data_IF_860587641738
#
_entry.id   IF_860587641738
#
_cell.length_a   1.000
_cell.length_b   1.000
_cell.length_c   1.000
_cell.angle_alpha   90.00
_cell.angle_beta   90.00
_cell.angle_gamma   90.00
#
_symmetry.space_group_name_H-M   'P 1'
#
loop_
_entity.id
_entity.type
_entity.pdbx_description
1 polymer ?
#
# COMPACT_ATOMS: atom_id res chain seq x y z
N UNK A 1 -42.51 -15.44 13.57
CA UNK A 1 -43.42 -14.75 12.03
C UNK A 1 -42.52 -14.53 10.92
N UNK A 2 -42.52 -15.50 9.77
CA UNK A 2 -41.61 -15.40 8.96
C UNK A 2 -41.66 -14.64 7.81
N UNK A 3 -40.62 -13.12 7.70
CA UNK A 3 -40.90 -12.16 7.02
C UNK A 3 -40.82 -12.96 5.25
N UNK A 4 -42.09 -12.89 4.66
CA UNK A 4 -42.15 -12.62 3.35
C UNK A 4 -41.52 -12.44 2.35
N UNK A 5 -40.15 -11.50 2.99
CA UNK A 5 -38.72 -10.77 1.86
C UNK A 5 -38.16 -12.22 1.25
N UNK A 6 -38.05 -12.38 -0.24
CA UNK A 6 -36.80 -13.20 -0.72
C UNK A 6 -35.21 -12.75 0.22
N UNK A 7 -35.29 -11.32 0.35
CA UNK A 7 -33.81 -11.20 0.61
C UNK A 7 -34.16 -11.49 2.44
N UNK A 8 -34.36 -11.66 2.77
CA UNK A 8 -34.33 -12.02 4.35
C UNK A 8 -34.55 -13.18 4.73
N UNK A 9 -34.38 -14.27 3.68
CA UNK A 9 -34.41 -15.73 3.73
C UNK A 9 -33.28 -16.05 4.99
N UNK A 10 -33.69 -17.44 5.09
CA UNK A 10 -32.66 -18.24 6.27
C UNK A 10 -32.04 -18.61 5.30
N UNK A 11 -31.74 -18.93 4.39
CA UNK A 11 -31.02 -19.24 3.28
C UNK A 11 -29.85 -18.41 2.82
N UNK A 12 -30.21 -17.01 2.94
CA UNK A 12 -29.15 -16.12 2.82
C UNK A 12 -28.03 -15.98 4.28
N UNK A 13 -28.74 -16.14 4.94
CA UNK A 13 -28.08 -15.98 6.87
C UNK A 13 -26.77 -17.51 6.75
N UNK A 14 -27.46 -18.44 6.02
CA UNK A 14 -26.63 -19.56 6.09
C UNK A 14 -25.18 -19.68 5.29
N UNK A 15 -25.40 -19.17 4.08
CA UNK A 15 -24.37 -18.22 3.20
C UNK A 15 -23.53 -17.60 4.29
N UNK A 16 -24.44 -16.75 5.24
CA UNK A 16 -23.66 -15.70 5.93
C UNK A 16 -22.11 -15.99 7.10
N UNK A 17 -23.04 -17.21 7.76
CA UNK A 17 -22.99 -18.29 8.70
C UNK A 17 -21.30 -19.17 8.20
N UNK A 18 -21.08 -19.46 7.10
CA UNK A 18 -19.69 -20.06 6.32
C UNK A 18 -19.07 -19.04 5.73
N UNK A 19 -19.43 -18.14 5.84
CA UNK A 19 -18.67 -16.94 6.06
C UNK A 19 -17.43 -16.60 7.21
N UNK A 20 -16.56 -17.85 7.41
CA UNK A 20 -15.38 -16.90 8.23
C UNK A 20 -14.62 -15.83 7.31
N UNK A 21 -15.06 -15.30 6.74
CA UNK A 21 -14.40 -13.99 6.30
C UNK A 21 -13.69 -13.43 6.95
N UNK A 22 -12.15 -13.53 7.17
CA UNK A 22 -11.19 -12.79 7.92
C UNK A 22 -11.68 -11.72 8.43
N UNK A 23 -12.56 -10.78 9.31
CA UNK A 23 -13.02 -9.48 8.75
C UNK A 23 -11.66 -8.66 8.95
N UNK A 24 -11.51 -7.59 8.77
CA UNK A 24 -10.45 -6.44 7.77
C UNK A 24 -10.09 -6.28 9.28
N UNK A 25 -9.20 -6.79 10.04
CA UNK A 25 -8.62 -5.83 11.38
C UNK A 25 -7.43 -4.90 11.11
N UNK A 26 -7.58 -3.68 11.84
CA UNK A 26 -6.33 -2.64 11.57
C UNK A 26 -5.27 -3.26 11.60
N UNK A 27 -5.05 -4.55 12.65
CA UNK A 27 -3.92 -4.94 12.81
C UNK A 27 -3.17 -5.93 11.50
N UNK A 28 -4.06 -6.26 10.92
CA UNK A 28 -4.07 -6.82 9.85
C UNK A 28 -3.69 -5.88 8.75
N UNK A 29 -4.24 -5.30 8.35
CA UNK A 29 -4.06 -3.65 7.56
C UNK A 29 -3.17 -2.92 7.81
N UNK A 30 -2.80 -2.58 9.30
CA UNK A 30 -1.32 -2.17 9.13
C UNK A 30 0.00 -3.68 9.30
N UNK A 31 -0.11 -4.74 9.58
CA UNK A 31 0.86 -5.61 9.44
C UNK A 31 1.06 -5.86 7.68
N UNK A 32 0.13 -5.44 6.34
CA UNK A 32 0.41 -5.79 5.30
C UNK A 32 0.76 -4.48 4.32
N UNK A 33 0.26 -3.37 5.33
CA UNK A 33 0.66 -1.99 4.69
C UNK A 33 2.33 -1.89 5.36
N UNK A 34 3.05 -2.47 6.19
CA UNK A 34 4.02 -2.27 6.83
C UNK A 34 5.11 -3.29 6.30
N UNK A 35 5.19 -4.41 5.79
CA UNK A 35 5.22 -5.08 4.63
C UNK A 35 5.56 -4.47 3.16
N UNK A 36 4.81 -3.98 2.56
CA UNK A 36 4.79 -3.66 1.52
C UNK A 36 5.47 -2.30 1.15
N UNK A 37 5.63 -1.39 2.22
CA UNK A 37 6.54 -0.70 2.81
C UNK A 37 8.03 -0.97 2.92
N UNK A 38 8.10 -2.12 3.63
CA UNK A 38 9.66 -2.80 3.64
C UNK A 38 9.79 -2.83 2.17
N UNK A 39 9.19 -3.61 1.39
CA UNK A 39 9.45 -4.14 0.12
C UNK A 39 9.93 -3.04 -0.74
N UNK A 40 9.29 -1.67 -0.55
CA UNK A 40 9.80 -1.07 -1.60
C UNK A 40 11.19 -0.02 -0.75
N UNK A 41 11.25 -0.13 0.02
CA UNK A 41 12.07 0.90 0.74
C UNK A 41 13.76 -0.06 0.39
N UNK A 42 13.43 -1.39 -0.02
CA UNK A 42 14.83 -1.93 0.19
C UNK A 42 15.07 -2.10 -1.69
N UNK A 43 13.84 -1.73 -2.24
CA UNK A 43 14.25 -1.38 -3.93
C UNK A 43 14.65 -0.23 -4.40
N UNK A 44 14.24 0.52 -3.49
CA UNK A 44 13.98 1.93 -3.53
C UNK A 44 15.72 2.40 -3.12
N UNK A 45 16.21 1.69 -1.96
CA UNK A 45 17.59 1.86 -1.58
C UNK A 45 18.86 1.41 -2.89
N UNK A 46 18.44 0.20 -3.24
CA UNK A 46 18.93 -0.55 -4.26
C UNK A 46 18.91 0.42 -5.62
N UNK A 47 17.98 0.75 -6.26
CA UNK A 47 17.87 1.78 -7.12
C UNK A 47 18.71 2.83 -7.59
N UNK A 48 18.51 3.66 -5.86
CA UNK A 48 19.22 4.78 -5.54
C UNK A 48 21.01 4.45 -5.92
N UNK A 49 21.39 3.20 -5.49
CA UNK A 49 23.06 3.22 -5.40
C UNK A 49 22.61 2.43 -6.99
N UNK A 50 22.09 2.05 -7.68
CA UNK A 50 22.44 1.95 -9.08
C UNK A 50 21.23 2.56 -9.92
N UNK A 51 21.32 4.28 -10.36
CA UNK A 51 20.17 4.52 -11.04
C UNK A 51 20.50 4.16 -12.43
N UNK A 52 19.73 3.19 -13.10
CA UNK A 52 19.75 2.90 -14.31
C UNK A 52 18.64 3.37 -15.35
N UNK A 53 17.93 4.05 -16.23
CA UNK A 53 17.02 4.29 -16.53
C UNK A 53 16.36 3.14 -17.24
N UNK A 54 16.81 2.15 -17.34
CA UNK A 54 16.23 0.99 -17.67
C UNK A 54 15.39 0.50 -16.55
N UNK A 55 15.94 0.35 -15.47
CA UNK A 55 15.37 -0.23 -13.93
C UNK A 55 14.42 0.75 -13.87
N UNK A 56 14.49 1.78 -14.22
CA UNK A 56 13.48 3.18 -13.57
C UNK A 56 12.04 2.89 -14.43
N UNK A 57 12.70 2.50 -15.77
CA UNK A 57 11.39 2.69 -17.28
C UNK A 57 10.64 1.15 -16.77
N UNK A 58 11.48 -0.11 -16.61
CA UNK A 58 10.74 -1.06 -16.26
C UNK A 58 10.04 -1.20 -14.48
N UNK A 59 10.31 0.12 -13.82
CA UNK A 59 10.26 -0.03 -12.18
C UNK A 59 8.30 0.31 -12.76
N UNK A 60 8.57 1.53 -13.35
CA UNK A 60 7.33 2.28 -13.92
C UNK A 60 5.97 1.33 -14.65
N UNK A 61 6.51 0.85 -15.90
CA UNK A 61 5.72 -0.14 -16.50
C UNK A 61 5.34 -1.53 -15.99
N UNK A 62 6.04 -1.52 -15.04
CA UNK A 62 6.24 -3.04 -14.40
C UNK A 62 5.20 -3.16 -13.23
N UNK A 63 5.51 -1.42 -12.74
CA UNK A 63 4.03 -1.09 -11.16
C UNK A 63 2.87 -0.59 -12.07
N UNK A 64 2.63 0.16 -13.03
CA UNK A 64 1.64 0.29 -13.74
C UNK A 64 0.33 -0.75 -14.46
N UNK A 65 1.55 -1.91 -14.66
CA UNK A 65 0.59 -3.52 -15.23
C UNK A 65 0.07 -4.38 -14.24
N UNK A 66 1.06 -3.95 -12.95
CA UNK A 66 0.72 -4.83 -11.92
C UNK A 66 -0.29 -4.24 -11.06
N UNK A 67 -0.20 -2.81 -11.07
CA UNK A 67 -2.14 -1.93 -10.55
C UNK A 67 -2.48 -2.15 -11.30
N UNK A 68 -2.75 -2.14 -12.67
CA UNK A 68 -3.79 -2.39 -13.64
C UNK A 68 -4.51 -3.65 -13.31
N UNK A 69 -3.77 -4.72 -13.28
CA UNK A 69 -3.75 -6.44 -13.02
C UNK A 69 -4.54 -6.05 -11.45
N UNK A 70 -4.07 -5.79 -10.15
CA UNK A 70 -5.02 -5.81 -9.46
C UNK A 70 -6.49 -5.21 -9.07
N UNK A 71 -6.29 -3.62 -10.32
CA UNK A 71 -8.02 -3.30 -10.42
C UNK A 71 -8.79 -4.09 -10.72
N UNK A 72 -8.29 -5.44 -12.00
CA UNK A 72 -9.17 -6.12 -12.55
C UNK A 72 -9.50 -7.16 -11.92
N UNK A 73 -8.52 -8.24 -11.43
CA UNK A 73 -8.03 -9.17 -10.57
C UNK A 73 -7.58 -8.86 -8.93
N UNK A 74 -9.13 -8.05 -7.98
CA UNK A 74 -8.64 -7.90 -6.46
C UNK A 74 -8.36 -9.27 -5.55
N UNK A 75 -8.63 -10.48 -6.44
CA UNK A 75 -8.19 -12.06 -5.90
C UNK A 75 -7.22 -11.98 -5.60
N UNK A 76 -6.11 -11.73 -6.54
CA UNK A 76 -5.15 -11.73 -6.85
C UNK A 76 -3.93 -10.83 -6.09
N UNK A 77 -5.02 -9.72 -5.57
CA UNK A 77 -4.14 -8.74 -4.53
C UNK A 77 -2.67 -8.78 -3.37
N UNK A 78 -2.72 -9.92 -2.71
CA UNK A 78 -1.59 -10.62 -1.89
C UNK A 78 -0.50 -10.60 -2.61
N UNK A 79 -0.51 -11.50 -3.60
CA UNK A 79 0.91 -11.62 -4.40
C UNK A 79 1.31 -10.25 -5.52
N UNK A 80 0.42 -10.04 -6.16
CA UNK A 80 0.01 -8.70 -6.72
C UNK A 80 0.84 -7.58 -6.51
N UNK A 81 0.30 -6.91 -4.76
CA UNK A 81 0.91 -5.72 -4.00
C UNK A 81 2.36 -6.11 -3.85
N UNK A 82 3.09 -7.37 -3.69
CA UNK A 82 3.97 -7.37 -3.14
C UNK A 82 5.04 -7.20 -4.73
N UNK A 83 4.74 -7.74 -5.59
CA UNK A 83 5.17 -7.62 -6.87
C UNK A 83 5.20 -6.16 -6.93
N UNK A 84 4.19 -5.27 -6.83
CA UNK A 84 3.78 -3.79 -7.19
C UNK A 84 4.53 -3.24 -6.25
N UNK A 85 4.85 -3.40 -4.97
CA UNK A 85 5.87 -2.43 -3.79
C UNK A 85 7.43 -2.83 -4.57
N UNK A 86 7.77 -3.80 -4.91
CA UNK A 86 9.28 -4.31 -5.84
C UNK A 86 9.43 -3.03 -6.76
N UNK A 87 8.54 -3.12 -7.57
CA UNK A 87 8.82 -2.67 -9.11
C UNK A 87 8.69 -0.81 -8.51
N UNK A 88 7.59 -0.61 -7.71
CA UNK A 88 7.54 1.00 -7.66
C UNK A 88 8.42 1.13 -7.17
N UNK A 89 9.26 0.21 -5.97
CA UNK A 89 10.42 0.88 -5.02
C UNK A 89 11.37 1.50 -5.80
N UNK A 90 11.71 0.38 -6.90
CA UNK A 90 13.33 0.57 -8.23
C UNK A 90 12.50 1.59 -8.98
N UNK A 91 11.39 2.39 -9.16
CA UNK A 91 10.84 3.33 -10.13
C UNK A 91 11.34 4.79 -8.95
N UNK A 92 10.73 4.69 -7.99
CA UNK A 92 11.12 5.60 -7.13
C UNK A 92 12.00 5.92 -6.66
N UNK A 93 13.00 4.90 -6.18
CA UNK A 93 14.59 5.21 -5.95
C UNK A 93 15.24 5.72 -7.13
N UNK A 94 14.89 5.54 -8.16
CA UNK A 94 15.54 6.00 -9.50
C UNK A 94 15.04 7.64 -9.39
N UNK A 95 13.71 7.83 -9.62
CA UNK A 95 13.28 9.29 -9.70
C UNK A 95 14.03 9.63 -8.76
N UNK A 96 13.70 9.53 -6.89
CA UNK A 96 14.22 10.44 -6.21
C UNK A 96 15.63 10.60 -6.12
N UNK A 97 16.40 9.91 -7.09
CA UNK A 97 18.26 9.91 -6.99
C UNK A 97 18.30 11.02 -7.95
N UNK A 98 17.34 11.10 -9.23
CA UNK A 98 17.31 12.38 -10.15
C UNK A 98 16.93 13.39 -9.17
N UNK A 99 16.72 13.54 -8.68
CA UNK A 99 16.19 15.41 -8.13
C UNK A 99 17.21 15.24 -7.01
N UNK A 100 17.42 14.63 -6.37
CA UNK A 100 18.35 14.27 -5.62
C UNK A 100 20.02 15.48 -6.06
N UNK A 101 20.21 15.22 -6.92
CA UNK A 101 21.64 15.49 -7.75
C UNK A 101 21.32 17.02 -8.46
N UNK A 102 19.77 17.38 -8.49
CA UNK A 102 19.18 18.30 -8.71
C UNK A 102 18.88 19.88 -7.15
N UNK A 103 18.66 19.09 -6.15
CA UNK A 103 18.53 19.57 -5.30
C UNK A 103 19.20 18.69 -4.00
N UNK A 104 19.90 18.71 -3.56
CA UNK A 104 21.09 17.80 -2.28
C UNK A 104 19.72 17.91 -1.21
N UNK A 105 19.95 16.84 -0.87
CA UNK A 105 18.94 16.45 0.72
C UNK A 105 17.36 16.15 0.34
N UNK A 106 16.67 16.92 -0.65
CA UNK A 106 15.36 16.77 -1.41
C UNK A 106 14.73 15.44 -0.64
N UNK A 107 15.52 14.04 -1.01
CA UNK A 107 14.92 13.15 -0.90
C UNK A 107 14.36 12.68 0.86
N UNK A 108 15.67 12.74 1.58
CA UNK A 108 15.81 12.41 2.93
C UNK A 108 14.79 13.72 3.61
N UNK A 109 14.36 14.63 3.06
CA UNK A 109 13.58 16.04 3.66
C UNK A 109 12.25 15.56 3.70
N UNK A 110 11.72 15.11 2.40
CA UNK A 110 10.56 14.65 2.05
C UNK A 110 10.08 13.53 2.53
N UNK A 111 11.05 12.39 3.05
CA UNK A 111 10.53 11.02 3.96
C UNK A 111 10.00 11.34 5.27
N UNK A 112 11.37 12.49 6.12
CA UNK A 112 10.72 12.67 7.16
C UNK A 112 9.70 13.48 7.49
N UNK A 113 9.72 14.61 6.25
CA UNK A 113 8.22 15.04 6.29
C UNK A 113 7.04 14.47 6.17
N UNK A 114 7.11 13.10 5.75
CA UNK A 114 5.84 12.10 5.64
C UNK A 114 6.03 11.25 6.48
N UNK A 115 6.72 11.05 7.46
CA UNK A 115 6.53 10.43 8.28
C UNK A 115 6.43 11.54 9.56
N UNK A 116 6.66 12.47 9.45
CA UNK A 116 6.49 13.62 10.59
C UNK A 116 5.32 13.70 10.58
N UNK A 117 4.58 14.19 9.72
CA UNK A 117 3.06 14.48 9.43
C UNK A 117 1.94 13.56 10.20
N UNK A 118 2.53 12.00 9.60
CA UNK A 118 1.56 11.08 10.21
C UNK A 118 1.78 10.60 11.17
N UNK A 119 3.18 10.71 11.52
CA UNK A 119 3.04 10.85 13.48
C UNK A 119 2.60 11.91 14.20
N UNK A 120 2.31 13.09 13.52
CA UNK A 120 2.06 14.66 14.29
C UNK A 120 0.57 13.95 14.73
N UNK A 121 -0.74 13.81 12.93
CA UNK A 121 -1.53 13.08 12.93
C UNK A 121 -1.91 12.24 13.80
N UNK A 122 -0.94 11.36 14.26
CA UNK A 122 -1.30 10.25 14.85
C UNK A 122 -1.52 10.44 16.65
N UNK A 123 -0.50 11.42 17.14
CA UNK A 123 -0.70 12.11 18.37
C UNK A 123 -1.91 12.62 18.58
N UNK A 124 -2.01 14.03 17.51
CA UNK A 124 -3.23 14.59 17.77
C UNK A 124 -4.40 13.65 17.91
N UNK A 125 -4.71 12.90 17.05
CA UNK A 125 -6.01 11.61 17.21
C UNK A 125 -5.57 11.26 18.73
N UNK A 126 -4.79 10.55 18.96
CA UNK A 126 -4.43 9.36 19.99
C UNK A 126 -4.68 10.48 21.38
N UNK A 127 -4.37 11.81 21.44
CA UNK A 127 -4.70 12.95 22.56
C UNK A 127 -5.60 13.21 22.35
N UNK A 128 -6.24 13.16 21.65
CA UNK A 128 -8.03 13.22 21.76
C UNK A 128 -8.21 14.60 21.50
N UNK A 129 -7.29 15.88 20.73
CA UNK A 129 -7.35 17.00 20.53
C UNK A 129 -8.12 17.11 19.31
N UNK A 130 -7.65 16.02 18.30
CA UNK A 130 -8.76 15.94 17.14
C UNK A 130 -9.80 14.56 17.28
N UNK A 131 -11.66 14.74 17.96
CA UNK A 131 -12.42 14.36 18.21
C UNK A 131 -12.74 13.08 16.64
N UNK A 132 -12.90 11.99 16.64
CA UNK A 132 -13.65 11.56 15.29
C UNK A 132 -15.21 11.96 14.97
#
# INVERSE_FOLDING_TARGET
MRSGNPALSAKTFKNVAGISDEKMTIEGTVNKTALSLLLLMTTASYAWMNPSPGLMMMGFIGGLIMAITTIFKKTWAPYTVSGYALLEGLALGGISRIFEMQYPGIASQAIFLTFGILGALLLAYKTGVIKP
#
